data_IF_089210177949
#
_entry.id   IF_089210177949
#
_cell.length_a   1.000
_cell.length_b   1.000
_cell.length_c   1.000
_cell.angle_alpha   90.00
_cell.angle_beta   90.00
_cell.angle_gamma   90.00
#
_symmetry.space_group_name_H-M   'P 1'
#
loop_
_entity.id
_entity.type
_entity.pdbx_description
1 polymer ?
#
# COMPACT_ATOMS: atom_id res chain seq x y z
N UNK A 1 -100.01 17.99 23.21
CA UNK A 1 -98.48 17.30 22.72
C UNK A 1 -97.28 17.29 22.01
N UNK A 2 -96.90 18.57 22.64
CA UNK A 2 -96.22 19.53 22.02
C UNK A 2 -94.96 19.88 22.34
N UNK A 3 -94.89 19.39 24.21
CA UNK A 3 -93.63 19.78 24.57
C UNK A 3 -92.67 18.59 24.83
N UNK A 4 -92.59 17.46 24.92
CA UNK A 4 -91.68 16.51 24.36
C UNK A 4 -91.16 16.66 23.32
N UNK A 5 -91.38 17.05 22.20
CA UNK A 5 -90.49 17.26 20.67
C UNK A 5 -89.43 18.05 21.04
N UNK A 6 -90.22 19.26 21.55
CA UNK A 6 -89.34 20.28 22.13
C UNK A 6 -88.01 20.59 22.68
N UNK A 7 -88.32 19.21 23.53
CA UNK A 7 -87.31 19.06 24.52
C UNK A 7 -86.14 18.10 23.67
N UNK A 8 -86.65 17.16 23.51
CA UNK A 8 -85.84 16.38 22.57
C UNK A 8 -84.80 17.01 21.53
N UNK A 9 -85.33 17.69 20.46
CA UNK A 9 -84.61 18.91 19.58
C UNK A 9 -83.06 19.72 20.57
N UNK A 10 -83.50 20.23 22.05
CA UNK A 10 -83.06 21.00 22.79
C UNK A 10 -81.49 20.25 23.53
N UNK A 11 -82.01 18.70 23.32
CA UNK A 11 -80.28 17.71 23.54
C UNK A 11 -79.95 17.23 22.90
N UNK A 12 -80.04 17.23 21.50
CA UNK A 12 -79.40 17.12 19.79
C UNK A 12 -77.93 18.16 19.97
N UNK A 13 -78.96 19.00 19.87
CA UNK A 13 -78.34 20.35 19.87
C UNK A 13 -76.61 20.55 20.93
N UNK A 14 -76.97 19.91 21.85
CA UNK A 14 -76.06 20.29 22.51
C UNK A 14 -74.93 18.58 22.56
N UNK A 15 -75.09 18.11 21.89
CA UNK A 15 -74.14 16.76 21.58
C UNK A 15 -73.49 16.69 20.49
N UNK A 16 -73.44 18.06 19.42
CA UNK A 16 -72.36 18.13 18.72
C UNK A 16 -71.14 18.19 19.35
N UNK A 17 -70.68 17.35 19.28
CA UNK A 17 -68.52 17.56 20.01
C UNK A 17 -68.27 18.82 18.67
N UNK A 18 -67.89 20.03 19.62
CA UNK A 18 -66.83 20.90 19.22
C UNK A 18 -65.69 20.68 18.78
N UNK A 19 -65.42 19.63 17.90
CA UNK A 19 -64.14 19.26 17.90
C UNK A 19 -63.56 20.03 16.77
N UNK A 20 -63.07 21.20 17.30
CA UNK A 20 -61.92 21.77 16.87
C UNK A 20 -60.92 20.79 16.61
N UNK A 21 -60.97 20.00 15.45
CA UNK A 21 -59.72 19.65 15.17
C UNK A 21 -58.67 20.36 14.73
N UNK A 22 -58.07 21.12 14.93
CA UNK A 22 -56.71 22.00 14.13
C UNK A 22 -55.86 21.08 14.24
N UNK A 23 -55.85 19.90 13.52
CA UNK A 23 -54.55 19.20 13.21
C UNK A 23 -53.48 20.10 13.25
N UNK A 24 -52.47 20.57 14.17
CA UNK A 24 -51.60 21.29 14.29
C UNK A 24 -50.64 19.91 13.43
N UNK A 25 -50.61 19.83 12.41
CA UNK A 25 -49.73 19.07 11.55
C UNK A 25 -48.35 18.94 12.06
N UNK A 26 -47.93 17.88 11.95
CA UNK A 26 -46.25 17.99 11.90
C UNK A 26 -45.05 18.49 12.00
N UNK A 27 -45.78 19.61 10.40
CA UNK A 27 -45.28 20.56 9.62
C UNK A 27 -44.84 21.78 10.76
N UNK A 28 -45.55 21.48 11.93
CA UNK A 28 -45.14 23.08 12.89
C UNK A 28 -43.39 22.78 13.49
N UNK A 29 -42.74 21.35 13.89
CA UNK A 29 -41.93 21.13 14.52
C UNK A 29 -40.83 21.26 13.66
N UNK A 30 -40.58 21.65 12.58
CA UNK A 30 -39.44 21.73 11.93
C UNK A 30 -38.28 22.66 12.20
N UNK A 31 -37.64 22.49 12.88
CA UNK A 31 -36.17 23.18 12.96
C UNK A 31 -35.63 23.52 11.82
N UNK A 32 -35.89 25.22 11.32
CA UNK A 32 -36.09 26.34 10.46
C UNK A 32 -34.45 25.90 9.92
N UNK A 33 -33.26 26.34 11.65
CA UNK A 33 -32.03 26.19 11.08
C UNK A 33 -31.03 24.99 10.40
N UNK A 34 -32.02 23.60 10.97
CA UNK A 34 -31.53 22.35 10.60
C UNK A 34 -31.84 22.38 9.04
N UNK A 35 -33.10 22.48 8.94
CA UNK A 35 -33.47 22.50 7.45
C UNK A 35 -32.79 23.65 6.44
N UNK A 36 -32.49 24.49 6.93
CA UNK A 36 -31.86 25.78 5.99
C UNK A 36 -30.63 25.10 5.78
N UNK A 37 -29.30 24.62 6.83
CA UNK A 37 -28.67 23.88 7.06
C UNK A 37 -28.18 22.67 5.95
N UNK A 38 -29.36 21.90 5.91
CA UNK A 38 -29.30 20.55 4.99
C UNK A 38 -29.59 20.98 3.26
N UNK A 39 -30.34 21.99 3.32
CA UNK A 39 -30.74 22.50 1.79
C UNK A 39 -29.14 23.31 1.10
N UNK A 40 -28.83 23.98 2.16
CA UNK A 40 -27.51 24.28 1.71
C UNK A 40 -26.54 23.80 1.44
N UNK A 41 -26.32 22.27 2.32
CA UNK A 41 -24.87 21.27 2.07
C UNK A 41 -26.03 20.46 0.88
N UNK A 42 -26.88 20.07 0.38
CA UNK A 42 -27.70 19.46 -0.56
C UNK A 42 -27.44 20.19 -1.96
N UNK A 43 -27.70 21.65 -1.80
CA UNK A 43 -27.44 22.64 -2.68
C UNK A 43 -26.17 23.01 -3.47
N UNK A 44 -24.74 22.60 -2.19
CA UNK A 44 -23.99 22.80 -2.72
C UNK A 44 -22.82 22.13 -4.34
N UNK A 45 -22.58 23.10 -4.92
CA UNK A 45 -21.80 22.16 -6.16
C UNK A 45 -20.66 22.53 -5.55
N UNK A 46 -19.64 21.57 -5.30
CA UNK A 46 -18.39 21.82 -5.30
C UNK A 46 -17.69 22.56 -6.31
N UNK A 47 -16.61 23.79 -6.05
CA UNK A 47 -16.21 24.08 -7.74
C UNK A 47 -15.22 22.92 -8.25
N UNK A 48 -15.53 22.55 -9.74
CA UNK A 48 -14.88 22.07 -10.50
C UNK A 48 -13.33 21.95 -9.92
N UNK A 49 -12.80 21.28 -9.94
CA UNK A 49 -11.33 20.91 -9.59
C UNK A 49 -10.59 21.34 -10.62
N UNK A 50 -9.76 22.11 -10.35
CA UNK A 50 -8.98 23.07 -11.49
C UNK A 50 -7.84 21.78 -12.07
N UNK A 51 -8.17 22.39 -13.27
CA UNK A 51 -7.43 21.12 -14.30
C UNK A 51 -5.82 21.06 -13.71
N UNK A 52 -5.28 21.82 -13.24
CA UNK A 52 -3.76 21.96 -12.49
C UNK A 52 -3.48 21.18 -11.25
N UNK A 53 -5.11 20.58 -10.58
CA UNK A 53 -5.04 20.48 -9.25
C UNK A 53 -4.04 18.90 -8.84
N UNK A 54 -3.43 18.17 -9.61
CA UNK A 54 -2.20 17.17 -9.68
C UNK A 54 -0.79 18.00 -9.42
N UNK A 55 -0.68 18.90 -10.15
CA UNK A 55 0.49 20.04 -10.19
C UNK A 55 0.92 20.07 -8.78
N UNK A 56 1.72 19.96 -7.89
CA UNK A 56 2.72 20.04 -6.45
C UNK A 56 1.65 19.13 -5.59
N UNK A 57 0.71 18.10 -5.25
CA UNK A 57 0.64 17.42 -4.95
C UNK A 57 1.60 15.94 -4.53
N UNK A 58 2.05 15.60 -5.87
CA UNK A 58 2.66 14.84 -6.08
C UNK A 58 4.30 15.49 -6.51
N UNK A 59 5.90 14.76 -6.29
CA UNK A 59 6.64 15.17 -7.11
C UNK A 59 6.39 14.77 -8.24
N UNK A 60 7.23 15.62 -9.20
CA UNK A 60 7.20 15.22 -11.01
C UNK A 60 8.28 14.24 -10.96
N UNK A 61 8.14 13.06 -11.59
CA UNK A 61 8.68 11.59 -12.00
C UNK A 61 9.46 12.14 -13.08
N UNK A 62 10.89 12.17 -13.23
CA UNK A 62 11.37 12.00 -14.89
C UNK A 62 12.41 10.73 -14.43
N UNK A 63 12.55 10.74 -15.77
CA UNK A 63 13.27 9.15 -15.82
C UNK A 63 14.82 10.00 -16.06
N UNK A 64 15.55 9.81 -15.07
CA UNK A 64 17.25 9.61 -15.55
C UNK A 64 17.77 9.47 -16.75
N UNK A 65 18.56 10.42 -17.08
CA UNK A 65 19.00 10.28 -18.33
C UNK A 65 20.02 8.87 -18.68
N UNK A 66 19.34 8.60 -19.88
CA UNK A 66 20.50 6.88 -19.84
C UNK A 66 22.01 7.15 -19.67
N UNK A 67 22.24 5.97 -19.17
CA UNK A 67 23.97 6.02 -18.73
C UNK A 67 24.57 6.04 -19.95
N UNK A 68 25.81 6.93 -19.61
CA UNK A 68 26.66 6.88 -21.16
C UNK A 68 27.43 5.68 -21.12
N UNK A 69 27.97 5.16 -22.56
CA UNK A 69 28.71 3.63 -22.43
C UNK A 69 30.27 4.79 -22.27
N UNK A 70 30.96 3.61 -20.62
CA UNK A 70 32.36 4.68 -20.71
C UNK A 70 33.41 4.67 -22.04
N UNK A 71 33.56 5.54 -21.96
CA UNK A 71 34.47 5.94 -23.46
C UNK A 71 35.69 4.89 -23.52
N UNK A 72 35.90 4.65 -24.36
CA UNK A 72 36.96 3.53 -24.76
C UNK A 72 37.99 4.36 -24.94
N UNK A 73 39.36 4.22 -24.09
CA UNK A 73 40.56 4.64 -24.51
C UNK A 73 41.25 4.99 -25.57
N UNK A 74 41.46 6.13 -26.42
CA UNK A 74 41.59 6.43 -27.81
C UNK A 74 43.04 5.71 -28.35
N UNK A 75 43.70 5.36 -27.25
CA UNK A 75 44.86 4.31 -27.61
C UNK A 75 45.01 2.48 -27.30
N UNK A 76 43.60 1.87 -27.31
CA UNK A 76 43.41 0.59 -27.36
C UNK A 76 44.72 0.08 -28.15
N UNK A 77 44.88 0.08 -29.27
CA UNK A 77 45.73 -0.40 -29.67
C UNK A 77 46.99 -0.05 -29.79
N UNK A 78 47.96 0.73 -28.82
CA UNK A 78 49.14 0.63 -28.29
C UNK A 78 49.07 -0.06 -27.01
N UNK A 79 47.76 -0.20 -26.30
CA UNK A 79 47.58 -1.02 -25.11
C UNK A 79 47.36 -2.43 -25.41
N UNK A 80 46.58 -2.89 -26.51
CA UNK A 80 46.84 -4.04 -27.27
C UNK A 80 47.95 -4.77 -27.52
N UNK A 81 48.75 -3.49 -27.84
CA UNK A 81 50.35 -4.36 -28.49
C UNK A 81 51.38 -4.52 -27.65
N UNK A 82 51.18 -3.70 -26.51
CA UNK A 82 51.89 -4.08 -25.47
C UNK A 82 51.29 -5.21 -24.19
N UNK A 83 49.95 -5.68 -24.25
CA UNK A 83 49.73 -6.87 -23.97
C UNK A 83 50.15 -7.88 -24.38
N UNK A 84 50.15 -8.02 -26.05
CA UNK A 84 50.50 -9.61 -26.57
C UNK A 84 51.94 -9.46 -26.35
N UNK A 85 52.69 -8.09 -26.34
CA UNK A 85 54.61 -8.40 -26.11
C UNK A 85 54.73 -8.85 -24.64
N UNK A 86 54.11 -8.67 -23.90
CA UNK A 86 54.17 -9.51 -22.46
C UNK A 86 53.69 -10.85 -22.51
N UNK A 87 54.89 -11.74 -23.16
CA UNK A 87 55.15 -13.02 -22.40
C UNK A 87 54.70 -13.48 -20.93
N UNK A 88 53.71 -14.40 -20.12
CA UNK A 88 53.65 -14.97 -19.13
C UNK A 88 55.21 -15.71 -18.55
N UNK A 89 55.62 -15.18 -17.64
CA UNK A 89 56.55 -15.01 -16.86
C UNK A 89 56.21 -17.05 -16.28
N UNK A 90 56.45 -18.00 -16.94
CA UNK A 90 56.33 -19.45 -16.26
C UNK A 90 57.23 -19.12 -14.84
N UNK A 91 57.32 -18.78 -14.21
CA UNK A 91 57.87 -19.41 -12.94
C UNK A 91 58.33 -20.57 -12.55
N UNK A 92 59.18 -20.85 -13.16
CA UNK A 92 59.66 -22.66 -13.07
C UNK A 92 59.68 -22.68 -11.64
N UNK A 93 58.45 -23.91 -11.45
CA UNK A 93 58.18 -24.03 -9.86
C UNK A 93 59.55 -24.74 -9.55
N UNK A 94 60.40 -24.11 -8.82
CA UNK A 94 61.85 -24.42 -8.27
C UNK A 94 60.95 -25.78 -7.21
N UNK A 95 62.28 -27.11 -7.09
CA UNK A 95 61.51 -28.39 -6.55
C UNK A 95 61.39 -27.46 -5.23
N UNK A 96 59.98 -27.63 -4.28
CA UNK A 96 60.30 -27.12 -3.22
C UNK A 96 60.59 -28.92 -2.36
N UNK A 97 61.57 -28.53 -1.80
CA UNK A 97 62.17 -29.11 -0.53
C UNK A 97 61.08 -29.25 0.67
N UNK A 98 60.74 -30.62 0.99
CA UNK A 98 60.30 -31.02 2.20
C UNK A 98 60.07 -29.71 3.17
N UNK A 99 58.61 -29.16 3.33
CA UNK A 99 57.85 -28.78 3.84
C UNK A 99 56.84 -29.20 4.77
N UNK A 100 56.77 -29.51 6.08
CA UNK A 100 56.14 -30.66 7.36
C UNK A 100 54.93 -29.96 6.80
N UNK A 101 53.47 -31.13 6.37
CA UNK A 101 52.25 -30.95 5.96
C UNK A 101 51.70 -30.46 6.85
N UNK A 102 51.55 -29.24 6.76
CA UNK A 102 50.68 -28.77 7.33
C UNK A 102 49.00 -28.59 6.23
N UNK A 103 48.23 -29.60 6.85
CA UNK A 103 47.14 -30.11 5.87
C UNK A 103 45.69 -28.76 5.62
N UNK A 104 46.47 -27.63 4.82
CA UNK A 104 45.17 -26.56 4.06
C UNK A 104 44.29 -27.07 3.83
N UNK A 105 42.83 -26.99 3.80
CA UNK A 105 41.80 -26.83 3.14
C UNK A 105 41.70 -27.95 2.21
N UNK A 106 42.20 -28.58 1.44
CA UNK A 106 42.01 -29.47 0.34
C UNK A 106 41.80 -31.17 1.54
N UNK A 107 43.36 -31.45 2.00
CA UNK A 107 43.32 -32.60 2.38
C UNK A 107 42.53 -33.21 3.36
N UNK A 108 42.10 -31.83 4.14
CA UNK A 108 41.57 -31.75 4.97
C UNK A 108 39.71 -32.13 4.44
N UNK A 109 39.11 -31.39 3.67
CA UNK A 109 38.37 -31.94 2.91
C UNK A 109 37.83 -32.97 2.55
N UNK A 110 38.76 -33.82 1.80
CA UNK A 110 39.00 -35.02 1.72
C UNK A 110 39.01 -35.76 2.42
N UNK A 111 39.58 -35.83 3.79
CA UNK A 111 39.22 -36.69 4.48
C UNK A 111 38.03 -36.69 5.29
N UNK A 112 37.23 -35.49 5.64
CA UNK A 112 35.76 -35.62 5.94
C UNK A 112 35.14 -36.27 5.11
N UNK A 113 35.00 -36.13 3.68
CA UNK A 113 34.32 -36.59 3.20
C UNK A 113 34.71 -38.15 3.27
N UNK A 114 35.71 -38.96 3.13
CA UNK A 114 35.88 -40.34 3.22
C UNK A 114 35.67 -40.93 4.47
N UNK A 115 35.46 -39.61 6.01
CA UNK A 115 34.87 -40.07 7.46
C UNK A 115 33.54 -41.12 7.15
N UNK A 116 33.53 -42.15 7.80
CA UNK A 116 32.03 -42.62 7.38
C UNK A 116 31.25 -42.38 8.99
N UNK A 117 30.10 -41.84 8.85
CA UNK A 117 29.14 -41.28 9.87
C UNK A 117 29.45 -42.21 11.17
N UNK A 118 29.37 -41.77 12.05
CA UNK A 118 29.67 -42.83 13.25
C UNK A 118 28.21 -43.86 13.34
N UNK A 119 28.32 -45.08 13.30
CA UNK A 119 27.28 -46.10 13.55
C UNK A 119 26.58 -45.61 14.96
N UNK A 120 25.41 -45.51 14.79
CA UNK A 120 24.81 -44.93 16.06
C UNK A 120 24.51 -46.49 16.53
N UNK A 121 25.75 -46.05 17.65
CA UNK A 121 25.01 -47.92 18.55
C UNK A 121 23.82 -47.22 18.97
N UNK A 122 23.45 -48.75 19.01
CA UNK A 122 21.90 -49.01 19.34
C UNK A 122 21.31 -48.66 19.86
N UNK A 123 20.61 -47.71 20.61
CA UNK A 123 19.94 -47.19 21.60
C UNK A 123 18.32 -46.80 21.23
N UNK A 124 17.57 -47.54 20.30
CA UNK A 124 16.41 -47.93 20.63
C UNK A 124 16.09 -48.91 21.86
N UNK A 125 16.10 -48.31 22.76
CA UNK A 125 15.07 -49.45 23.53
C UNK A 125 14.09 -48.98 24.35
#
# INVERSE_FOLDING_TARGET
MSSAILRQASAAARRIPRVSAFSTSAAARKDFVQELYINQLKSYKAPAPAKDAHVGVVKTYSAPAAPQPPVLPADLASELSAYDSVEPVVEAKAPAASAEQVTTGAEQFLAFLEADEPKAADAHH
#
